data_IF_189424746247
#
_entry.id   IF_189424746247
#
_cell.length_a   1.000
_cell.length_b   1.000
_cell.length_c   1.000
_cell.angle_alpha   90.00
_cell.angle_beta   90.00
_cell.angle_gamma   90.00
#
_symmetry.space_group_name_H-M   'P 1'
#
loop_
_entity.id
_entity.type
_entity.pdbx_description
1 polymer ?
#
# COMPACT_ATOMS: atom_id res chain seq x y z
N UNK A 1 -36.64 -22.91 32.35
CA UNK A 1 -37.09 -22.63 30.84
C UNK A 1 -35.75 -22.11 30.37
N UNK A 2 -35.12 -22.28 28.80
CA UNK A 2 -35.78 -23.87 28.25
C UNK A 2 -34.22 -24.33 27.29
N UNK A 3 -33.97 -25.08 27.23
CA UNK A 3 -33.21 -25.90 26.50
C UNK A 3 -33.33 -26.34 24.76
N UNK A 4 -32.00 -25.61 24.24
CA UNK A 4 -32.35 -25.68 22.74
C UNK A 4 -31.48 -27.27 22.14
N UNK A 5 -31.93 -27.78 21.85
CA UNK A 5 -31.78 -29.36 20.89
C UNK A 5 -31.95 -29.25 19.75
N UNK A 6 -30.92 -29.39 18.98
CA UNK A 6 -30.56 -29.57 17.52
C UNK A 6 -30.69 -31.09 17.25
N UNK A 7 -31.61 -31.27 16.50
CA UNK A 7 -32.09 -32.74 15.99
C UNK A 7 -31.21 -33.05 14.55
N UNK A 8 -30.72 -34.81 14.89
CA UNK A 8 -30.26 -35.39 13.37
C UNK A 8 -31.24 -35.85 13.14
N UNK A 9 -31.21 -35.28 11.55
CA UNK A 9 -32.03 -35.96 10.48
C UNK A 9 -31.46 -36.78 9.53
N UNK A 10 -31.83 -38.33 9.30
CA UNK A 10 -30.94 -39.14 8.23
C UNK A 10 -32.15 -39.31 7.02
N UNK A 11 -31.15 -40.05 6.31
CA UNK A 11 -32.15 -40.72 4.91
C UNK A 11 -31.70 -39.31 3.70
N UNK A 12 -31.42 -39.66 2.78
CA UNK A 12 -32.08 -41.04 1.53
C UNK A 12 -30.98 -41.63 0.49
N UNK A 13 -31.07 -42.85 0.45
CA UNK A 13 -30.48 -43.58 -0.80
C UNK A 13 -31.57 -43.27 -2.04
N UNK A 14 -30.98 -43.47 -3.18
CA UNK A 14 -31.57 -44.47 -4.30
C UNK A 14 -30.35 -45.36 -4.89
N UNK A 15 -30.71 -46.74 -4.74
CA UNK A 15 -30.99 -47.70 -5.37
C UNK A 15 -30.14 -47.89 -6.72
N UNK A 16 -30.08 -48.95 -7.02
CA UNK A 16 -29.20 -49.48 -8.46
C UNK A 16 -30.64 -50.00 -9.50
N UNK A 17 -29.93 -49.77 -10.61
CA UNK A 17 -30.30 -50.80 -11.89
C UNK A 17 -29.32 -50.85 -12.80
N UNK A 18 -29.05 -52.21 -12.90
CA UNK A 18 -28.33 -53.00 -13.90
C UNK A 18 -27.97 -52.68 -15.45
N UNK A 19 -27.18 -52.84 -16.26
CA UNK A 19 -26.91 -53.23 -17.35
C UNK A 19 -25.69 -53.93 -17.57
N UNK A 20 -25.70 -55.62 -17.62
CA UNK A 20 -24.95 -56.22 -18.40
C UNK A 20 -24.37 -56.31 -19.50
N UNK A 21 -23.48 -55.96 -19.87
CA UNK A 21 -23.09 -56.55 -21.50
C UNK A 21 -21.21 -57.25 -21.73
N UNK A 22 -21.00 -58.30 -21.83
CA UNK A 22 -19.68 -58.65 -21.77
C UNK A 22 -18.92 -58.28 -22.92
N UNK A 23 -17.66 -58.25 -22.29
CA UNK A 23 -16.21 -58.72 -23.19
C UNK A 23 -15.93 -57.91 -24.45
N UNK A 24 -15.19 -57.47 -24.82
CA UNK A 24 -13.93 -57.71 -25.40
C UNK A 24 -12.67 -56.94 -26.31
N UNK A 25 -11.49 -56.55 -26.14
CA UNK A 25 -10.30 -56.73 -26.84
C UNK A 25 -10.92 -54.86 -27.73
N UNK A 26 -9.78 -53.92 -27.47
CA UNK A 26 -8.76 -54.00 -28.38
C UNK A 26 -7.98 -52.60 -27.81
N UNK A 27 -6.88 -52.56 -27.80
CA UNK A 27 -5.56 -51.42 -27.55
C UNK A 27 -5.75 -50.86 -28.88
N UNK A 28 -6.38 -49.36 -28.95
CA UNK A 28 -6.23 -48.49 -30.61
C UNK A 28 -5.61 -47.09 -29.95
N UNK A 29 -4.34 -46.96 -29.79
CA UNK A 29 -3.80 -45.54 -29.77
C UNK A 29 -4.46 -44.33 -30.14
N UNK A 30 -5.23 -44.53 -30.09
CA UNK A 30 -6.08 -42.82 -30.21
C UNK A 30 -4.72 -41.48 -28.94
N UNK A 31 -4.15 -41.28 -29.53
CA UNK A 31 -3.85 -40.13 -29.05
C UNK A 31 -4.49 -38.58 -29.02
N UNK A 32 -5.86 -39.09 -27.95
CA UNK A 32 -6.42 -37.57 -28.07
C UNK A 32 -5.45 -36.71 -27.01
N UNK A 33 -4.62 -35.84 -27.49
CA UNK A 33 -4.27 -34.57 -27.20
C UNK A 33 -4.47 -34.66 -25.36
N UNK A 34 -3.86 -34.60 -24.57
CA UNK A 34 -4.46 -35.01 -23.21
C UNK A 34 -4.28 -33.06 -22.90
N UNK A 35 -5.43 -32.54 -22.87
CA UNK A 35 -5.81 -31.38 -23.55
C UNK A 35 -5.23 -30.53 -22.22
N UNK A 36 -4.45 -29.13 -22.28
CA UNK A 36 -4.47 -28.68 -21.30
C UNK A 36 -6.18 -27.65 -20.35
N UNK A 37 -7.22 -28.38 -21.35
CA UNK A 37 -8.61 -28.12 -20.83
C UNK A 37 -9.00 -28.31 -19.22
N UNK A 38 -8.54 -29.04 -18.48
CA UNK A 38 -8.42 -29.76 -17.39
C UNK A 38 -8.28 -28.35 -16.12
N UNK A 39 -7.60 -27.29 -16.56
CA UNK A 39 -7.07 -26.24 -16.14
C UNK A 39 -8.10 -25.16 -16.28
N UNK A 40 -8.96 -25.32 -17.27
CA UNK A 40 -9.85 -23.34 -17.36
C UNK A 40 -11.31 -23.37 -16.54
N UNK A 41 -10.90 -24.58 -15.50
CA UNK A 41 -11.86 -24.98 -14.54
C UNK A 41 -12.02 -24.28 -13.16
N UNK A 42 -10.63 -24.05 -12.68
CA UNK A 42 -10.14 -23.16 -11.68
C UNK A 42 -9.91 -21.27 -12.21
N UNK A 43 -10.46 -20.72 -13.40
CA UNK A 43 -10.41 -19.16 -13.45
C UNK A 43 -9.30 -19.03 -14.12
N UNK A 44 -10.04 -18.92 -15.64
CA UNK A 44 -9.21 -17.93 -16.45
C UNK A 44 -8.54 -16.41 -15.63
N UNK A 45 -7.69 -16.69 -14.93
CA UNK A 45 -7.03 -15.49 -14.61
C UNK A 45 -5.94 -15.06 -15.92
N UNK A 46 -6.35 -13.92 -16.49
CA UNK A 46 -5.42 -13.16 -17.46
C UNK A 46 -4.22 -12.43 -16.52
N UNK A 47 -3.12 -11.97 -17.46
CA UNK A 47 -1.75 -11.57 -15.88
C UNK A 47 -2.59 -10.48 -16.06
N UNK A 48 -2.14 -9.90 -14.61
CA UNK A 48 -2.68 -8.69 -14.28
C UNK A 48 -2.62 -7.84 -13.29
N UNK A 49 -2.05 -9.12 -11.93
CA UNK A 49 -1.94 -8.41 -10.71
C UNK A 49 -0.56 -9.31 -9.93
N UNK A 50 0.20 -8.65 -9.21
CA UNK A 50 0.46 -9.55 -7.84
C UNK A 50 0.30 -10.37 -7.53
N UNK A 51 -0.61 -9.94 -6.57
CA UNK A 51 -1.43 -11.41 -6.00
C UNK A 51 -2.15 -12.36 -6.83
N UNK A 52 -2.53 -11.80 -8.08
CA UNK A 52 -2.82 -13.50 -9.39
C UNK A 52 -1.86 -13.88 -9.44
N UNK A 53 -0.70 -13.48 -9.70
CA UNK A 53 0.65 -14.20 -9.99
C UNK A 53 1.40 -15.15 -8.79
N UNK A 54 1.04 -14.17 -7.56
CA UNK A 54 1.25 -15.29 -6.25
C UNK A 54 0.78 -16.45 -6.20
N UNK A 55 -0.33 -15.96 -6.03
CA UNK A 55 -1.91 -17.45 -6.28
C UNK A 55 -1.33 -18.55 -7.03
N UNK A 56 -1.18 -18.43 -8.59
CA UNK A 56 -0.71 -19.55 -8.89
C UNK A 56 0.20 -19.61 -8.89
N UNK A 57 1.22 -19.07 -8.58
CA UNK A 57 2.49 -19.82 -8.11
C UNK A 57 2.68 -20.90 -7.21
N UNK A 58 1.72 -20.51 -5.88
CA UNK A 58 1.38 -21.23 -4.52
C UNK A 58 0.82 -22.55 -5.24
N UNK A 59 -0.31 -22.64 -6.10
CA UNK A 59 -1.04 -23.95 -6.10
C UNK A 59 0.23 -24.06 -7.22
N UNK A 60 0.86 -24.14 -8.08
CA UNK A 60 1.88 -24.86 -8.70
C UNK A 60 2.66 -25.47 -7.66
N UNK A 61 3.21 -24.87 -6.44
CA UNK A 61 4.56 -25.27 -5.73
C UNK A 61 3.47 -26.49 -4.79
N UNK A 62 2.62 -25.93 -4.47
CA UNK A 62 1.53 -26.91 -3.91
C UNK A 62 1.44 -28.56 -4.51
N UNK A 63 1.02 -28.20 -5.92
CA UNK A 63 0.89 -29.34 -6.84
C UNK A 63 2.85 -30.19 -6.90
N UNK A 64 3.45 -29.09 -6.88
CA UNK A 64 5.05 -29.96 -7.03
C UNK A 64 5.35 -30.88 -5.68
N UNK A 65 5.07 -30.11 -4.75
CA UNK A 65 5.09 -30.92 -3.60
C UNK A 65 4.52 -32.35 -3.23
N UNK A 66 3.07 -32.16 -3.90
CA UNK A 66 2.24 -33.86 -4.02
C UNK A 66 2.52 -34.73 -5.02
N UNK A 67 2.99 -34.28 -6.10
CA UNK A 67 4.02 -35.38 -7.51
C UNK A 67 5.34 -35.69 -6.82
N UNK A 68 5.79 -34.88 -5.85
CA UNK A 68 7.16 -35.66 -5.38
C UNK A 68 6.88 -36.35 -4.45
N UNK A 69 6.09 -35.85 -3.14
CA UNK A 69 5.94 -36.81 -2.06
C UNK A 69 5.15 -38.25 -2.76
N UNK A 70 3.88 -38.61 -3.81
CA UNK A 70 3.54 -39.52 -4.89
C UNK A 70 4.93 -40.12 -5.81
N UNK A 71 6.11 -39.53 -5.86
CA UNK A 71 6.92 -40.24 -6.57
C UNK A 71 7.77 -40.69 -5.67
N UNK A 72 7.89 -40.19 -4.20
CA UNK A 72 8.72 -40.98 -3.42
C UNK A 72 8.29 -42.31 -2.62
N UNK A 73 6.61 -42.11 -2.63
CA UNK A 73 6.08 -43.13 -1.78
C UNK A 73 6.07 -44.23 -3.08
N UNK A 74 6.12 -44.11 -3.94
CA UNK A 74 6.46 -45.01 -5.50
C UNK A 74 7.66 -45.62 -5.18
N UNK A 75 8.89 -44.87 -5.25
CA UNK A 75 10.36 -44.92 -4.74
C UNK A 75 10.55 -46.08 -3.63
N UNK A 76 9.34 -45.76 -2.65
CA UNK A 76 9.85 -46.61 -1.14
C UNK A 76 9.54 -48.26 -1.70
N UNK A 77 8.11 -48.37 -2.77
CA UNK A 77 7.45 -49.35 -2.57
C UNK A 77 8.40 -49.93 -3.33
N UNK A 78 9.46 -49.77 -4.44
CA UNK A 78 10.05 -49.85 -5.52
C UNK A 78 11.11 -50.82 -4.76
N UNK A 79 11.57 -49.77 -3.80
CA UNK A 79 12.94 -50.63 -2.95
C UNK A 79 12.12 -52.47 -2.05
N UNK A 80 11.33 -52.02 -1.90
CA UNK A 80 10.91 -52.90 -0.90
C UNK A 80 10.75 -54.26 -1.82
N UNK A 81 10.59 -54.17 -3.06
CA UNK A 81 10.16 -54.78 -4.21
C UNK A 81 11.61 -55.52 -4.88
N UNK A 82 12.32 -55.07 -4.60
CA UNK A 82 14.48 -55.17 -4.95
C UNK A 82 14.59 -55.88 -3.71
N UNK A 83 14.46 -55.88 -2.48
CA UNK A 83 14.72 -56.15 -1.37
C UNK A 83 14.27 -57.17 -1.44
N UNK A 84 12.92 -57.60 -1.71
CA UNK A 84 12.14 -59.34 -2.06
C UNK A 84 13.29 -59.92 -2.82
N UNK A 85 12.99 -59.32 -4.43
CA UNK A 85 13.57 -60.35 -4.92
C UNK A 85 15.28 -60.86 -4.89
N UNK A 86 15.95 -60.25 -4.21
CA UNK A 86 17.26 -60.41 -3.52
C UNK A 86 17.23 -61.57 -2.49
N UNK A 87 15.82 -61.27 -1.93
CA UNK A 87 16.12 -62.70 -0.37
C UNK A 87 14.88 -63.80 -0.93
N UNK A 88 14.46 -63.76 -2.38
CA UNK A 88 13.94 -64.96 -2.62
C UNK A 88 15.12 -65.97 -3.86
N UNK A 89 15.78 -64.87 -4.50
CA UNK A 89 16.76 -65.50 -5.18
C UNK A 89 17.74 -66.73 -4.28
N UNK A 90 18.09 -65.94 -3.12
CA UNK A 90 18.99 -67.12 -2.05
C UNK A 90 17.91 -68.63 -1.96
N UNK A 91 16.64 -68.32 -1.77
CA UNK A 91 15.41 -69.15 -0.91
C UNK A 91 15.56 -70.10 -2.12
N UNK A 92 15.72 -70.02 -3.13
CA UNK A 92 14.91 -70.82 -4.18
C UNK A 92 13.27 -70.90 -4.31
N UNK A 93 12.53 -70.16 -4.51
CA UNK A 93 11.37 -69.92 -4.56
C UNK A 93 11.31 -70.10 -5.95
N UNK A 94 9.52 -70.55 -6.19
CA UNK A 94 8.51 -70.87 -7.44
C UNK A 94 9.14 -69.45 -8.44
N UNK A 95 9.75 -70.02 -9.37
CA UNK A 95 10.09 -68.93 -10.62
C UNK A 95 8.87 -68.45 -10.85
N UNK A 96 7.44 -68.68 -11.05
CA UNK A 96 6.07 -67.68 -11.55
C UNK A 96 5.95 -66.50 -10.52
N UNK A 97 6.02 -66.74 -9.42
CA UNK A 97 6.50 -65.91 -8.27
C UNK A 97 7.68 -64.91 -8.06
N UNK A 98 8.46 -65.55 -8.70
CA UNK A 98 9.73 -64.17 -8.44
C UNK A 98 9.49 -63.11 -10.01
N UNK A 99 9.16 -64.05 -11.13
CA UNK A 99 8.99 -63.32 -12.14
C UNK A 99 7.57 -61.70 -11.85
N UNK A 100 6.50 -62.49 -11.67
CA UNK A 100 5.15 -61.77 -10.73
C UNK A 100 6.22 -60.26 -9.89
N UNK A 101 6.96 -60.43 -8.83
CA UNK A 101 7.91 -59.54 -8.88
C UNK A 101 8.62 -58.58 -9.51
N UNK A 102 9.27 -59.09 -10.26
CA UNK A 102 10.11 -58.80 -11.53
C UNK A 102 9.32 -57.75 -12.08
N UNK A 103 7.84 -57.95 -12.83
CA UNK A 103 6.99 -57.46 -13.32
C UNK A 103 6.46 -56.31 -12.06
N UNK A 104 6.74 -56.25 -11.71
CA UNK A 104 5.85 -55.42 -10.42
C UNK A 104 6.69 -54.26 -10.45
N UNK A 105 7.89 -54.46 -10.12
CA UNK A 105 9.12 -54.09 -10.16
C UNK A 105 9.68 -53.13 -11.14
N UNK A 106 9.44 -53.55 -12.32
CA UNK A 106 9.67 -53.10 -13.58
C UNK A 106 8.47 -51.40 -13.72
N UNK A 107 7.13 -52.02 -13.32
CA UNK A 107 6.08 -51.43 -13.36
C UNK A 107 6.26 -49.91 -12.39
N UNK A 108 6.97 -50.55 -11.20
CA UNK A 108 7.23 -49.31 -9.86
C UNK A 108 8.81 -48.31 -10.83
N UNK A 109 9.26 -48.58 -11.52
CA UNK A 109 10.17 -47.87 -12.28
C UNK A 109 9.66 -47.19 -13.39
N UNK A 110 8.58 -47.31 -14.14
CA UNK A 110 8.11 -46.70 -14.91
C UNK A 110 7.54 -45.48 -14.53
N UNK A 111 6.85 -45.98 -13.31
CA UNK A 111 5.68 -44.77 -12.35
C UNK A 111 6.92 -43.71 -12.04
N UNK A 112 8.24 -44.33 -11.56
CA UNK A 112 8.66 -42.84 -10.67
C UNK A 112 10.08 -42.46 -11.81
N UNK A 113 9.35 -42.75 -13.24
CA UNK A 113 10.60 -42.34 -14.16
C UNK A 113 9.30 -41.20 -14.68
N UNK A 114 7.86 -41.76 -14.68
CA UNK A 114 6.96 -41.08 -14.81
C UNK A 114 6.76 -39.46 -14.48
N UNK A 115 7.14 -39.45 -12.69
CA UNK A 115 6.97 -38.96 -11.69
C UNK A 115 8.12 -37.67 -11.93
N UNK A 116 9.56 -38.28 -12.37
CA UNK A 116 10.19 -37.51 -12.57
C UNK A 116 9.78 -36.42 -13.87
N UNK A 117 9.41 -36.68 -15.13
CA UNK A 117 9.05 -36.25 -15.65
C UNK A 117 7.84 -35.31 -15.67
N UNK A 118 6.86 -35.33 -14.79
CA UNK A 118 5.87 -34.37 -14.00
C UNK A 118 6.33 -33.45 -13.50
N UNK A 119 7.26 -34.45 -12.06
CA UNK A 119 8.28 -32.82 -11.31
C UNK A 119 8.49 -31.71 -12.21
N UNK A 120 9.31 -32.63 -13.09
CA UNK A 120 10.36 -31.27 -14.35
C UNK A 120 9.71 -30.30 -15.35
N UNK A 121 8.55 -30.64 -15.21
CA UNK A 121 7.31 -30.08 -16.29
C UNK A 121 6.72 -28.98 -15.53
N UNK A 122 6.62 -29.50 -13.85
CA UNK A 122 6.09 -28.57 -13.06
C UNK A 122 6.77 -27.25 -12.86
N UNK A 123 7.83 -27.88 -12.10
CA UNK A 123 9.22 -26.93 -11.69
C UNK A 123 9.50 -25.90 -13.11
N UNK A 124 9.28 -26.59 -14.48
CA UNK A 124 9.52 -25.66 -15.22
C UNK A 124 8.91 -24.42 -15.29
N UNK A 125 7.33 -25.01 -15.24
CA UNK A 125 6.45 -23.74 -15.33
C UNK A 125 6.10 -22.50 -13.69
N UNK A 126 6.92 -23.21 -12.72
CA UNK A 126 7.02 -22.10 -11.88
C UNK A 126 7.71 -21.32 -11.80
N UNK A 127 9.17 -21.53 -12.88
CA UNK A 127 10.23 -20.76 -13.17
C UNK A 127 9.98 -19.97 -14.07
N UNK A 128 9.04 -20.32 -14.72
CA UNK A 128 8.32 -19.43 -15.94
C UNK A 128 7.41 -18.45 -15.32
N UNK A 129 6.48 -18.59 -14.08
CA UNK A 129 5.57 -17.53 -13.72
C UNK A 129 6.52 -16.83 -12.87
N UNK A 130 7.64 -17.03 -12.43
CA UNK A 130 8.70 -16.34 -11.65
C UNK A 130 9.20 -14.90 -12.22
N UNK A 131 9.92 -15.86 -13.46
CA UNK A 131 10.90 -15.26 -14.19
C UNK A 131 10.03 -13.89 -15.51
N UNK A 132 9.03 -14.88 -16.15
CA UNK A 132 8.68 -13.68 -17.35
C UNK A 132 7.31 -13.09 -16.61
N UNK A 133 6.56 -12.99 -15.45
CA UNK A 133 5.54 -12.41 -15.32
C UNK A 133 5.81 -11.92 -12.95
N UNK A 134 6.18 -12.48 -12.59
CA UNK A 134 6.78 -11.97 -10.91
C UNK A 134 8.17 -11.08 -11.05
N UNK A 135 9.24 -11.78 -11.82
CA UNK A 135 10.11 -10.62 -11.28
C UNK A 135 9.91 -9.39 -12.09
N UNK A 136 9.25 -9.40 -13.43
CA UNK A 136 9.20 -7.94 -14.25
C UNK A 136 7.95 -6.88 -13.13
N UNK A 137 6.88 -6.97 -12.79
CA UNK A 137 6.44 -7.20 -11.79
C UNK A 137 6.74 -6.29 -10.57
N UNK A 138 7.86 -7.13 -9.78
CA UNK A 138 8.66 -6.23 -8.78
C UNK A 138 9.46 -5.34 -9.24
N UNK A 139 10.46 -5.21 -10.14
CA UNK A 139 11.08 -4.47 -10.80
C UNK A 139 10.10 -3.01 -11.36
N UNK A 140 8.99 -3.46 -11.81
CA UNK A 140 8.35 -1.96 -11.63
C UNK A 140 7.89 -1.48 -10.77
N UNK A 141 7.23 -1.91 -9.58
CA UNK A 141 7.00 -1.62 -8.53
C UNK A 141 8.17 -0.63 -7.51
N UNK A 142 9.40 -1.51 -7.81
CA UNK A 142 10.16 -0.71 -7.42
C UNK A 142 10.90 0.12 -7.66
N UNK A 143 10.94 0.22 -9.00
CA UNK A 143 11.34 1.61 -9.75
C UNK A 143 10.33 2.73 -9.61
N UNK A 144 8.92 2.49 -9.15
CA UNK A 144 7.41 3.36 -9.13
C UNK A 144 8.05 4.05 -7.61
N UNK A 145 7.93 3.21 -6.46
CA UNK A 145 8.38 3.50 -5.34
C UNK A 145 9.94 4.38 -5.22
N UNK A 146 11.32 3.98 -6.19
CA UNK A 146 12.26 5.13 -5.99
C UNK A 146 11.63 6.52 -6.38
N UNK A 147 10.95 6.37 -7.44
CA UNK A 147 10.43 7.70 -7.99
C UNK A 147 9.89 8.63 -6.87
N UNK A 148 8.71 7.56 -6.14
CA UNK A 148 8.04 8.67 -5.34
C UNK A 148 8.97 9.14 -3.80
N UNK A 149 9.86 8.27 -3.60
CA UNK A 149 10.78 8.31 -2.70
C UNK A 149 11.25 9.70 -2.72
N UNK A 150 12.29 9.56 -4.44
CA UNK A 150 12.82 10.79 -4.82
C UNK A 150 12.24 11.98 -4.77
N UNK A 151 10.90 12.08 -5.39
CA UNK A 151 9.86 13.28 -5.76
C UNK A 151 9.57 13.71 -4.10
N UNK A 152 9.18 12.93 -2.80
CA UNK A 152 8.89 13.57 -1.24
C UNK A 152 10.38 14.11 -0.86
N UNK A 153 11.73 13.74 -1.18
CA UNK A 153 13.01 14.14 -0.43
C UNK A 153 13.24 15.42 -1.48
N UNK A 154 12.61 16.10 -2.60
CA UNK A 154 13.23 17.01 -3.39
C UNK A 154 12.03 17.72 -2.71
N UNK A 155 10.54 17.36 -2.46
CA UNK A 155 9.45 18.49 -1.66
C UNK A 155 10.13 18.97 -0.39
N UNK A 156 10.30 17.77 0.06
CA UNK A 156 10.82 17.96 1.84
C UNK A 156 11.90 18.88 1.82
N UNK A 157 13.25 19.30 0.97
CA UNK A 157 14.07 20.19 0.43
C UNK A 157 13.38 21.50 0.15
N UNK A 158 12.47 21.76 -0.78
CA UNK A 158 12.12 22.80 -1.08
C UNK A 158 10.92 23.59 0.32
N UNK A 159 10.07 22.59 1.23
CA UNK A 159 9.56 22.78 1.77
C UNK A 159 10.36 23.35 3.21
N UNK A 160 11.68 23.02 3.57
CA UNK A 160 12.84 23.28 4.37
C UNK A 160 13.25 24.78 4.43
N UNK A 161 13.18 25.00 2.74
CA UNK A 161 13.87 26.40 2.11
C UNK A 161 12.30 27.33 2.53
N UNK A 162 11.19 27.12 2.54
CA UNK A 162 10.22 27.82 2.38
C UNK A 162 10.21 28.16 3.87
N UNK A 163 10.40 27.12 4.94
CA UNK A 163 10.23 27.28 6.22
C UNK A 163 11.45 28.29 6.83
N UNK A 164 13.01 28.43 6.49
CA UNK A 164 13.57 29.03 6.81
C UNK A 164 13.21 30.78 6.08
N UNK A 165 12.76 30.79 5.02
CA UNK A 165 11.98 31.98 4.89
C UNK A 165 10.92 32.58 5.54
N UNK A 166 10.26 31.85 5.70
CA UNK A 166 9.30 32.28 6.94
C UNK A 166 9.91 32.52 8.16
N UNK A 167 10.66 31.69 8.99
CA UNK A 167 11.27 31.87 10.50
C UNK A 167 12.32 33.17 10.32
N UNK A 168 12.90 33.84 9.15
CA UNK A 168 13.49 34.57 8.94
C UNK A 168 12.78 36.16 8.96
N UNK A 169 11.65 35.94 8.28
CA UNK A 169 10.29 36.96 7.98
C UNK A 169 9.84 37.31 9.31
N UNK A 170 9.13 36.44 10.37
CA UNK A 170 9.41 36.15 11.44
C UNK A 170 10.21 36.96 12.76
N UNK A 171 11.33 36.82 12.59
CA UNK A 171 12.15 37.41 13.15
C UNK A 171 12.73 39.23 12.90
N UNK A 172 12.65 38.97 11.54
CA UNK A 172 12.71 40.51 11.07
C UNK A 172 11.41 41.24 11.55
N UNK A 173 9.97 41.09 11.65
CA UNK A 173 8.73 41.35 11.90
C UNK A 173 8.99 41.59 13.52
N UNK A 174 9.01 40.87 14.29
CA UNK A 174 9.67 41.05 15.48
C UNK A 174 10.85 41.99 16.04
N UNK A 175 11.56 42.25 15.06
CA UNK A 175 12.92 42.93 15.39
C UNK A 175 11.97 44.84 15.20
N UNK A 176 11.09 44.80 13.79
CA UNK A 176 10.54 45.92 14.04
C UNK A 176 9.94 46.26 15.13
N UNK A 177 8.51 45.54 15.57
CA UNK A 177 7.59 45.68 16.63
C UNK A 177 8.50 45.77 17.96
N UNK A 178 9.26 44.87 18.07
CA UNK A 178 10.46 46.06 19.46
C UNK A 178 10.44 47.33 19.04
N UNK A 179 11.35 47.33 18.04
CA UNK A 179 12.04 49.03 17.77
C UNK A 179 10.84 50.02 17.59
N UNK A 180 9.29 49.72 16.75
CA UNK A 180 8.09 50.41 17.27
C UNK A 180 7.88 50.84 18.76
N UNK A 181 7.84 50.13 19.48
CA UNK A 181 7.32 50.07 20.81
C UNK A 181 8.27 50.75 21.59
N UNK A 182 9.57 50.47 21.38
CA UNK A 182 10.77 51.22 22.18
C UNK A 182 10.88 53.09 21.32
N UNK A 183 10.30 53.34 20.55
CA UNK A 183 9.65 54.57 19.77
C UNK A 183 8.33 54.94 20.84
N UNK A 184 7.58 54.14 20.69
CA UNK A 184 5.96 54.54 21.43
C UNK A 184 6.78 54.93 22.87
N UNK A 185 7.03 54.13 23.54
CA UNK A 185 8.15 54.46 24.96
C UNK A 185 8.53 55.79 24.76
N UNK A 186 9.67 55.90 24.19
CA UNK A 186 10.24 57.14 24.42
C UNK A 186 9.37 58.55 23.88
N UNK A 187 8.32 58.15 22.75
CA UNK A 187 7.25 59.17 22.67
C UNK A 187 6.26 59.65 23.53
N UNK A 188 6.29 58.68 24.15
CA UNK A 188 5.27 59.13 25.36
C UNK A 188 5.85 59.80 26.72
N UNK A 189 7.83 59.38 26.88
CA UNK A 189 8.21 59.67 28.00
C UNK A 189 8.42 61.35 27.40
N UNK A 190 8.75 61.95 26.56
CA UNK A 190 9.31 63.23 26.17
C UNK A 190 8.10 63.72 26.01
N UNK A 191 6.71 63.27 25.80
CA UNK A 191 5.37 64.14 26.11
C UNK A 191 5.36 63.97 27.04
N UNK A 192 5.38 63.49 28.29
CA UNK A 192 5.30 63.47 29.59
C UNK A 192 6.37 64.78 30.34
N UNK A 193 7.30 64.45 29.73
CA UNK A 193 8.09 66.11 30.06
C UNK A 193 7.72 67.02 29.56
N UNK A 194 7.97 67.30 28.59
CA UNK A 194 7.03 68.31 27.78
C UNK A 194 5.64 69.10 28.90
N UNK A 195 4.79 68.30 29.22
CA UNK A 195 3.45 68.62 30.27
C UNK A 195 3.87 68.46 31.39
N UNK A 196 5.16 68.21 31.94
CA UNK A 196 5.73 68.86 33.20
C UNK A 196 6.50 69.75 33.05
N UNK A 197 7.42 70.33 32.12
CA UNK A 197 8.28 71.81 31.54
C UNK A 197 6.90 72.66 31.71
N UNK A 198 5.81 72.58 30.61
CA UNK A 198 4.83 73.55 30.28
C UNK A 198 4.16 74.04 31.74
N UNK A 199 4.14 72.53 32.49
CA UNK A 199 3.37 72.91 34.28
C UNK A 199 4.64 73.42 34.94
N UNK A 200 5.42 73.58 34.94
CA UNK A 200 6.49 74.15 35.56
C UNK A 200 7.01 76.02 35.33
N UNK A 201 6.47 76.38 34.32
CA UNK A 201 6.96 77.87 33.52
C UNK A 201 6.56 78.79 33.52
N UNK A 202 4.81 78.46 33.70
CA UNK A 202 3.57 79.80 33.66
C UNK A 202 2.86 79.86 35.02
N UNK A 203 2.75 81.16 35.14
CA UNK A 203 2.05 81.95 35.91
C UNK A 203 0.80 81.95 34.68
N UNK A 204 0.02 82.17 35.32
CA UNK A 204 -1.27 82.45 34.29
C UNK A 204 -1.17 84.35 33.82
N UNK A 205 -0.54 84.41 32.60
CA UNK A 205 -1.26 85.19 31.53
C UNK A 205 -1.12 85.01 29.84
N UNK A 206 -2.04 85.32 29.09
CA UNK A 206 -2.44 85.17 28.20
C UNK A 206 -1.67 84.92 26.33
N UNK A 207 -1.63 83.33 26.06
CA UNK A 207 -1.06 82.93 24.54
C UNK A 207 -2.49 82.11 24.20
N UNK A 208 -3.35 83.32 24.41
CA UNK A 208 -4.76 82.32 23.07
C UNK A 208 -4.41 81.87 21.26
N UNK A 209 -3.44 82.08 21.30
CA UNK A 209 -2.94 82.63 19.81
C UNK A 209 -2.07 81.97 18.75
N UNK A 210 -1.08 81.31 19.63
CA UNK A 210 0.10 80.36 19.04
C UNK A 210 -0.02 78.67 19.50
N UNK A 211 -0.83 78.56 20.59
CA UNK A 211 -1.22 77.24 20.86
C UNK A 211 -2.05 76.22 19.86
N UNK A 212 -3.42 77.20 19.51
CA UNK A 212 -4.16 76.53 18.31
C UNK A 212 -3.77 76.20 17.01
N UNK A 213 -2.25 76.97 16.59
CA UNK A 213 -1.65 76.72 15.71
C UNK A 213 -0.68 75.40 15.71
N UNK A 214 -0.36 74.90 16.52
CA UNK A 214 0.43 74.17 17.04
C UNK A 214 -0.56 72.67 17.58
N UNK A 215 -1.86 72.64 17.75
CA UNK A 215 -3.29 71.79 18.36
C UNK A 215 -3.23 71.31 17.14
N UNK A 216 -3.79 72.66 16.10
CA UNK A 216 -4.16 71.96 14.72
C UNK A 216 -3.56 71.21 14.18
N UNK A 217 -1.85 71.44 14.22
CA UNK A 217 -1.16 70.25 13.15
C UNK A 217 -0.46 69.16 14.10
N UNK A 218 -1.06 69.24 15.48
CA UNK A 218 -0.45 67.87 16.29
C UNK A 218 -2.10 67.47 15.75
N UNK A 219 -3.21 67.71 15.98
CA UNK A 219 -4.38 67.22 15.65
C UNK A 219 -4.25 66.23 14.21
N UNK A 220 -3.83 67.31 13.27
CA UNK A 220 -3.81 66.64 11.82
C UNK A 220 -3.13 65.22 12.00
N UNK A 221 -1.46 65.34 12.91
CA UNK A 221 -0.68 64.42 12.96
C UNK A 221 -1.54 63.18 14.07
N UNK A 222 -2.18 63.05 15.10
CA UNK A 222 -2.84 62.51 15.55
C UNK A 222 -3.98 61.83 15.01
N UNK A 223 -4.80 62.52 13.85
CA UNK A 223 -5.62 62.12 13.04
C UNK A 223 -5.28 60.72 12.56
N UNK A 224 -4.35 61.43 11.06
CA UNK A 224 -3.54 60.51 10.47
C UNK A 224 -2.90 59.18 10.66
N UNK A 225 -1.98 59.70 11.74
CA UNK A 225 -2.02 58.64 12.40
C UNK A 225 -2.54 57.57 13.29
N UNK A 226 -3.86 58.03 13.96
CA UNK A 226 -4.57 57.09 14.06
C UNK A 226 -5.84 56.68 12.78
N UNK A 227 -5.96 57.46 11.87
CA UNK A 227 -6.18 56.32 10.52
C UNK A 227 -5.57 55.07 10.19
N UNK A 228 -3.77 55.53 10.31
CA UNK A 228 -3.13 54.78 9.40
C UNK A 228 -2.98 53.42 10.78
N UNK A 229 -3.09 53.54 12.28
CA UNK A 229 -2.98 51.99 13.14
C UNK A 229 -4.29 51.97 13.29
N UNK A 230 -5.56 52.15 12.77
CA UNK A 230 -6.39 51.36 12.42
C UNK A 230 -7.14 50.62 11.25
N UNK A 231 -6.38 51.05 9.94
CA UNK A 231 -6.09 50.88 8.94
C UNK A 231 -4.92 49.67 8.66
N UNK A 232 -3.82 49.45 9.60
CA UNK A 232 -3.04 48.30 9.53
C UNK A 232 -3.37 46.93 9.99
N UNK A 233 -4.51 46.61 11.16
CA UNK A 233 -5.04 45.71 11.46
C UNK A 233 -6.25 45.18 10.30
N UNK A 234 -6.94 46.20 10.24
CA UNK A 234 -7.56 46.00 8.94
C UNK A 234 -7.40 45.40 7.48
N UNK A 235 -6.22 45.92 7.07
CA UNK A 235 -5.03 45.06 5.84
C UNK A 235 -4.68 43.65 6.39
N UNK A 236 -4.27 43.81 7.27
CA UNK A 236 -3.71 42.86 8.04
C UNK A 236 -5.20 41.50 8.10
N UNK A 237 -5.64 41.56 8.74
CA UNK A 237 -7.42 40.72 8.94
C UNK A 237 -7.72 40.81 7.11
N UNK A 238 -7.36 41.67 5.96
CA UNK A 238 -8.03 41.01 4.64
C UNK A 238 -6.58 40.09 4.49
N UNK A 239 -5.90 40.34 4.42
CA UNK A 239 -4.46 39.68 4.25
C UNK A 239 -4.96 38.23 4.48
N UNK A 240 -4.86 38.00 5.73
CA UNK A 240 -4.78 36.38 6.51
C UNK A 240 -5.86 36.04 5.90
N UNK A 241 -7.49 36.70 5.52
CA UNK A 241 -8.64 35.89 5.12
C UNK A 241 -8.15 35.62 3.45
N UNK A 242 -7.43 36.52 2.74
CA UNK A 242 -7.08 35.83 1.56
C UNK A 242 -6.42 34.99 1.28
N UNK A 243 -5.71 34.48 1.95
CA UNK A 243 -4.81 33.75 2.08
C UNK A 243 -5.39 32.34 2.58
N UNK A 244 -6.17 32.87 4.23
CA UNK A 244 -6.73 31.33 4.13
C UNK A 244 -7.54 31.10 3.23
N UNK A 245 -8.33 31.75 2.38
CA UNK A 245 -9.59 31.36 1.07
C UNK A 245 -8.56 30.63 0.01
N UNK A 246 -7.25 31.15 0.28
CA UNK A 246 -6.43 30.69 -1.25
C UNK A 246 -6.32 29.33 -0.75
N UNK A 247 -5.62 29.07 0.77
CA UNK A 247 -5.10 27.71 1.13
C UNK A 247 -6.13 26.65 0.86
N UNK A 248 -7.59 27.13 1.43
CA UNK A 248 -8.91 26.30 1.13
C UNK A 248 -9.25 25.97 -0.21
N UNK A 249 -8.92 26.76 -1.32
CA UNK A 249 -9.56 27.07 -2.92
C UNK A 249 -8.21 26.28 -3.37
N UNK A 250 -7.27 25.66 -3.05
CA UNK A 250 -6.33 24.80 -3.48
C UNK A 250 -6.91 23.41 -2.71
N UNK A 251 -7.10 23.32 -1.52
CA UNK A 251 -7.27 22.20 -0.74
C UNK A 251 -8.41 21.60 -1.39
N UNK A 252 -9.71 22.48 -2.27
CA UNK A 252 -11.02 21.42 -3.22
C UNK A 252 -10.86 21.87 -4.43
N UNK A 253 -9.28 21.87 -4.95
CA UNK A 253 -8.69 21.62 -6.07
C UNK A 253 -8.00 20.25 -6.62
N UNK A 254 -8.12 19.96 -4.91
CA UNK A 254 -6.77 18.67 -4.63
C UNK A 254 -7.89 17.41 -3.88
N UNK A 255 -9.02 17.92 -4.19
CA UNK A 255 -10.07 17.18 -2.89
C UNK A 255 -10.83 16.49 -4.52
N UNK A 256 -10.36 15.53 -5.17
CA UNK A 256 -11.31 14.87 -6.62
C UNK A 256 -12.43 13.82 -5.82
N UNK A 257 -13.10 13.90 -6.43
CA UNK A 257 -14.81 13.38 -6.14
C UNK A 257 -14.33 11.59 -5.92
N UNK A 258 -13.08 11.04 -6.54
CA UNK A 258 -12.82 9.31 -6.78
C UNK A 258 -12.91 8.70 -4.97
N UNK A 259 -13.35 9.12 -4.34
CA UNK A 259 -13.27 8.37 -3.16
C UNK A 259 -14.84 8.02 -2.46
N UNK A 260 -15.51 8.59 -3.16
CA UNK A 260 -17.39 7.95 -2.68
C UNK A 260 -17.88 7.49 -4.14
N UNK A 261 -17.38 6.17 -4.67
CA UNK A 261 -18.27 5.11 -4.75
C UNK A 261 -18.99 4.43 -4.32
N UNK A 262 -20.56 4.64 -3.82
CA UNK A 262 -20.71 3.68 -3.33
C UNK A 262 -21.24 2.43 -4.22
N UNK A 263 -20.78 1.12 -3.80
CA UNK A 263 -20.56 -0.27 -4.46
C UNK A 263 -22.09 -0.91 -4.05
N UNK A 264 -23.12 -0.87 -4.51
CA UNK A 264 -24.51 -1.57 -4.63
C UNK A 264 -24.04 -2.60 -3.83
N UNK A 265 -24.93 -3.13 -2.47
CA UNK A 265 -25.48 -4.45 -2.14
C UNK A 265 -26.75 -4.16 -1.37
#
# INVERSE_FOLDING_TARGET
MQAITWHRSTSSKPSSCKSLVASSSSKSSTWTEFKNELFDEYGGMNSGSHSSTLERLYVWEKKLYEEVKAGDSTRKLYEKKCSRLRNQDVKGDDELTMDKTRAAAKDLYARILVAIRRVETISKRIQQLSDEELKPQVLELLKGFSKDVRALWHQQGDEQIQKRKVDNLAKELDRRTLGFQKTEARFLESKLTITMEVKSELPEEDHQGFLDGEEGSVGHVQNKTGIRKRETPQLHARTQRITLNGFQMVSLQFSSPWLNSPRLL
#
